data_IF_728880373460
#
_entry.id   IF_728880373460
#
_cell.length_a   1.000
_cell.length_b   1.000
_cell.length_c   1.000
_cell.angle_alpha   90.00
_cell.angle_beta   90.00
_cell.angle_gamma   90.00
#
_symmetry.space_group_name_H-M   'P 1'
#
loop_
_entity.id
_entity.type
_entity.pdbx_description
1 polymer ?
#
# COMPACT_ATOMS: atom_id res chain seq x y z
N UNK A 1 -10.67 14.69 -1.19
CA UNK A 1 -10.27 13.81 -1.70
C UNK A 1 -11.66 12.81 -2.13
N UNK A 2 -12.13 12.46 -3.60
CA UNK A 2 -13.12 11.49 -4.05
C UNK A 2 -12.60 10.61 -4.72
N UNK A 3 -12.61 9.11 -4.25
CA UNK A 3 -12.12 8.26 -4.70
C UNK A 3 -13.53 7.50 -5.41
N UNK A 4 -13.21 6.92 -6.56
CA UNK A 4 -14.42 6.40 -7.18
C UNK A 4 -13.47 4.91 -7.89
N UNK A 5 -14.62 4.16 -8.28
CA UNK A 5 -14.39 2.37 -8.51
C UNK A 5 -13.52 1.96 -7.36
N UNK A 6 -14.04 1.86 -6.24
CA UNK A 6 -13.56 1.18 -5.02
C UNK A 6 -13.84 -0.29 -4.97
N UNK A 7 -12.83 -1.04 -5.29
CA UNK A 7 -13.19 -2.49 -5.55
C UNK A 7 -11.70 -2.77 -4.60
N UNK A 8 -12.52 -4.61 -3.56
CA UNK A 8 -11.88 -5.43 -2.87
C UNK A 8 -11.09 -6.19 -3.77
N UNK A 9 -9.83 -6.35 -3.52
CA UNK A 9 -8.82 -7.24 -4.35
C UNK A 9 -8.04 -8.66 -3.99
N UNK A 10 -8.43 -8.16 -2.60
CA UNK A 10 -7.74 -9.62 -1.91
C UNK A 10 -8.27 -9.52 -0.17
N UNK A 11 -8.99 -10.90 0.14
CA UNK A 11 -9.05 -10.58 1.55
C UNK A 11 -7.97 -11.29 2.49
N UNK A 12 -6.98 -9.73 2.39
CA UNK A 12 -5.62 -10.17 3.31
C UNK A 12 -5.87 -9.73 4.40
N UNK A 13 -5.01 -10.55 5.30
CA UNK A 13 -4.64 -10.89 6.47
C UNK A 13 -3.01 -10.80 7.27
N UNK A 14 -2.62 -10.38 8.20
CA UNK A 14 -1.61 -10.09 8.28
C UNK A 14 -1.12 -10.15 10.03
N UNK A 15 0.11 -10.55 9.99
CA UNK A 15 0.58 -10.31 11.68
C UNK A 15 2.01 -10.05 11.68
N UNK A 16 2.48 -9.21 12.10
CA UNK A 16 3.50 -8.59 12.23
C UNK A 16 4.31 -8.21 13.68
N UNK A 17 5.32 -7.86 13.83
CA UNK A 17 5.46 -7.38 15.37
C UNK A 17 6.88 -6.38 14.57
N UNK A 18 7.28 -5.12 15.24
CA UNK A 18 8.20 -4.03 14.72
C UNK A 18 9.78 -4.28 15.56
N UNK A 19 10.60 -3.51 15.42
CA UNK A 19 12.02 -4.08 15.99
C UNK A 19 11.60 -2.97 17.79
N UNK A 20 10.21 -2.59 18.16
CA UNK A 20 10.20 -2.20 19.38
C UNK A 20 9.39 -3.54 20.41
N UNK A 21 8.91 -4.71 19.43
CA UNK A 21 7.85 -5.47 20.24
C UNK A 21 6.49 -5.07 20.12
N UNK A 22 5.93 -3.84 19.13
CA UNK A 22 4.90 -3.92 18.81
C UNK A 22 4.46 -4.48 17.74
N UNK A 23 2.57 -5.68 18.21
CA UNK A 23 2.52 -6.46 17.08
C UNK A 23 1.28 -5.79 16.59
N UNK A 24 1.11 -6.16 15.05
CA UNK A 24 -0.11 -5.80 14.88
C UNK A 24 -0.45 -7.24 13.79
N UNK A 25 -2.14 -7.61 13.84
CA UNK A 25 -2.53 -8.60 13.70
C UNK A 25 -3.75 -8.42 12.90
N UNK A 26 -4.61 -8.52 12.11
CA UNK A 26 -4.90 -7.56 11.69
C UNK A 26 -5.80 -8.58 10.21
N UNK A 27 -7.01 -8.64 10.12
CA UNK A 27 -7.56 -9.01 8.73
C UNK A 27 -8.01 -7.58 8.15
N UNK A 28 -6.99 -7.40 7.18
CA UNK A 28 -6.69 -6.42 6.10
C UNK A 28 -7.09 -6.50 4.69
N UNK A 29 -8.63 -6.26 4.35
CA UNK A 29 -8.74 -6.56 2.61
C UNK A 29 -7.95 -5.40 2.01
N UNK A 30 -7.47 -5.51 0.56
CA UNK A 30 -6.94 -4.40 0.01
C UNK A 30 -7.49 -4.24 -0.80
N UNK A 31 -8.13 -2.94 -0.65
CA UNK A 31 -8.70 -2.24 -1.47
C UNK A 31 -7.89 -1.35 -2.30
N UNK A 32 -8.29 -1.23 -3.58
CA UNK A 32 -8.30 -0.48 -4.89
C UNK A 32 -9.21 0.76 -5.47
N UNK A 33 -8.70 1.76 -5.95
CA UNK A 33 -9.44 2.48 -6.22
C UNK A 33 -8.93 3.70 -6.63
N UNK A 34 -9.75 4.77 -7.62
CA UNK A 34 -9.15 5.84 -8.75
C UNK A 34 -9.12 7.27 -8.28
N UNK A 35 -8.46 8.28 -8.34
CA UNK A 35 -9.21 10.11 -8.16
C UNK A 35 -8.07 10.80 -8.81
N UNK A 36 -8.77 11.75 -9.15
CA UNK A 36 -7.77 12.70 -10.07
C UNK A 36 -7.61 13.56 -9.08
N UNK A 37 -7.96 13.40 -7.82
CA UNK A 37 -7.41 14.95 -7.14
C UNK A 37 -6.50 14.39 -6.36
N UNK A 38 -5.31 15.12 -5.75
CA UNK A 38 -4.43 15.58 -5.16
C UNK A 38 -5.27 15.39 -3.45
N UNK A 39 -4.26 14.20 -2.65
CA UNK A 39 -4.80 13.98 -1.43
C UNK A 39 -4.20 15.50 -0.26
N UNK A 40 -5.26 15.85 0.53
CA UNK A 40 -4.94 16.40 1.82
C UNK A 40 -4.67 16.57 2.85
N UNK A 41 -3.76 15.42 3.35
CA UNK A 41 -3.43 15.08 4.46
C UNK A 41 -3.30 15.90 5.32
N UNK A 42 -3.85 15.09 6.66
CA UNK A 42 -3.35 15.93 7.83
C UNK A 42 -2.00 15.80 8.53
N UNK A 43 -1.33 16.34 8.77
CA UNK A 43 0.17 16.49 8.84
C UNK A 43 0.68 15.97 10.29
N UNK A 44 -0.19 16.00 11.39
CA UNK A 44 0.00 15.18 12.41
C UNK A 44 0.14 13.57 12.07
N UNK A 45 -0.62 13.19 10.94
CA UNK A 45 -0.54 11.76 11.05
C UNK A 45 0.31 11.20 9.31
N UNK A 46 0.62 12.27 8.34
CA UNK A 46 1.28 11.77 7.09
C UNK A 46 2.52 12.57 6.99
N UNK A 47 3.64 12.59 7.14
CA UNK A 47 4.61 13.96 6.99
C UNK A 47 5.08 13.87 5.63
N UNK A 48 4.87 13.39 4.20
CA UNK A 48 4.87 13.82 2.86
C UNK A 48 3.78 12.64 1.90
N UNK A 49 4.04 13.00 0.60
CA UNK A 49 3.34 12.30 0.03
C UNK A 49 3.89 12.33 -1.21
N UNK A 50 3.76 11.65 -2.67
CA UNK A 50 3.83 11.52 -3.59
C UNK A 50 3.18 10.55 -4.79
N UNK A 51 2.97 11.43 -5.79
CA UNK A 51 2.60 10.10 -7.28
C UNK A 51 3.67 9.77 -7.59
N UNK A 52 3.93 8.64 -7.65
CA UNK A 52 4.95 7.51 -8.23
C UNK A 52 3.92 6.60 -8.84
N UNK A 53 4.86 6.38 -10.63
CA UNK A 53 4.59 5.26 -11.45
C UNK A 53 4.69 3.70 -10.44
N UNK A 54 3.59 3.29 -10.67
CA UNK A 54 3.55 1.70 -10.26
C UNK A 54 4.62 0.51 -10.35
N UNK A 55 5.43 0.84 -11.46
CA UNK A 55 6.62 -0.21 -12.05
C UNK A 55 7.66 0.42 -11.27
N UNK A 56 7.84 2.09 -11.31
CA UNK A 56 8.73 2.16 -10.13
C UNK A 56 8.90 2.36 -8.92
N UNK A 57 7.67 2.01 -8.62
CA UNK A 57 7.23 1.68 -7.00
C UNK A 57 7.37 0.54 -6.52
N UNK A 58 7.11 -0.72 -7.60
CA UNK A 58 7.45 -2.71 -7.53
C UNK A 58 9.06 -1.90 -7.12
N UNK A 59 9.84 -1.76 -7.89
CA UNK A 59 11.04 -1.68 -7.82
C UNK A 59 11.90 -1.29 -7.00
N UNK A 60 11.11 -0.17 -6.55
CA UNK A 60 11.79 0.59 -5.19
C UNK A 60 11.32 0.13 -3.74
N UNK A 61 10.34 -0.82 -3.70
CA UNK A 61 10.34 -1.57 -2.92
C UNK A 61 11.23 -2.85 -3.05
N UNK A 62 11.86 -3.40 -3.69
CA UNK A 62 12.19 -4.46 -4.18
C UNK A 62 13.59 -3.89 -3.32
N UNK A 63 14.18 -3.03 -4.26
CA UNK A 63 15.70 -2.16 -3.93
C UNK A 63 15.97 -1.69 -2.69
N UNK A 64 14.59 -0.78 -1.60
CA UNK A 64 14.45 -0.29 -0.66
C UNK A 64 13.76 -1.00 0.34
N UNK A 65 13.81 -2.41 0.91
CA UNK A 65 12.95 -2.96 1.63
C UNK A 65 12.69 -2.79 2.92
N UNK A 66 13.53 -1.79 3.45
CA UNK A 66 13.61 -1.27 4.93
C UNK A 66 12.91 0.04 5.00
N UNK A 67 12.29 0.73 3.73
CA UNK A 67 12.17 2.01 3.99
C UNK A 67 10.48 1.62 3.81
N UNK A 68 10.26 0.66 3.40
CA UNK A 68 8.55 0.86 3.76
C UNK A 68 8.09 -0.59 4.91
N UNK A 69 7.07 -0.47 5.03
CA UNK A 69 5.86 -1.79 5.94
C UNK A 69 6.58 -2.67 5.48
N UNK A 70 5.87 -3.95 6.55
CA UNK A 70 5.76 -5.14 6.07
C UNK A 70 4.76 -5.68 5.25
N UNK A 71 3.50 -4.95 5.84
CA UNK A 71 2.37 -5.29 4.88
C UNK A 71 2.22 -4.43 3.36
N UNK A 72 3.11 -3.35 3.20
CA UNK A 72 3.13 -2.67 2.68
C UNK A 72 3.64 -3.60 1.06
N UNK A 73 4.85 -4.44 1.06
CA UNK A 73 5.63 -5.30 0.21
C UNK A 73 4.68 -6.73 0.31
N UNK A 74 4.15 -7.28 0.88
CA UNK A 74 3.17 -7.76 0.75
C UNK A 74 2.13 -7.76 -0.26
N UNK A 75 1.30 -6.70 0.22
CA UNK A 75 0.35 -6.18 -0.70
C UNK A 75 0.54 -5.45 -1.87
N UNK A 76 1.76 -5.30 -2.07
CA UNK A 76 2.47 -4.65 -3.51
C UNK A 76 2.67 -5.74 -4.45
N UNK A 77 2.89 -7.24 -3.62
CA UNK A 77 3.01 -8.13 -5.02
C UNK A 77 2.11 -8.74 -4.70
N UNK A 78 0.76 -9.04 -3.77
CA UNK A 78 -0.58 -9.30 -4.39
C UNK A 78 -1.49 -8.38 -4.99
N UNK A 79 -1.55 -7.01 -5.54
CA UNK A 79 -1.70 -6.09 -6.45
C UNK A 79 -1.38 -6.54 -7.91
N UNK A 80 0.03 -6.76 -7.66
CA UNK A 80 0.51 -7.11 -9.22
C UNK A 80 0.11 -8.56 -9.60
N UNK A 81 -0.20 -9.10 -8.53
CA UNK A 81 -0.65 -10.53 -8.91
C UNK A 81 -1.82 -10.94 -9.73
N UNK A 82 -2.88 -9.77 -9.10
CA UNK A 82 -4.01 -9.83 -9.51
C UNK A 82 -4.77 -9.19 -10.42
N UNK A 83 -4.11 -8.28 -10.74
CA UNK A 83 -4.06 -6.76 -12.07
C UNK A 83 -2.44 -7.31 -13.24
N UNK A 84 -2.96 -7.96 -14.03
CA UNK A 84 -1.64 -8.28 -14.85
C UNK A 84 -1.83 -6.86 -15.79
N UNK A 85 -2.48 -5.66 -15.92
CA UNK A 85 -2.73 -4.66 -16.86
C UNK A 85 -1.75 -3.70 -16.01
N UNK A 86 -1.22 -3.78 -14.59
CA UNK A 86 -0.53 -3.12 -14.14
C UNK A 86 1.33 -4.07 -14.12
N UNK A 87 1.64 -4.64 -15.00
CA UNK A 87 2.50 -5.09 -15.45
C UNK A 87 3.45 -4.35 -16.61
#
# INVERSE_FOLDING_TARGET
MVVRDLVEVSPYRYRFTDRNGIVENEICPILMGFTNDNPVPNEGEVADWKWIGWKEFLKDTEDNPNMYSPWCREETVILQRANPELQ
#
